data_IF_664900810802
#
_entry.id   IF_664900810802
#
_cell.length_a   1.000
_cell.length_b   1.000
_cell.length_c   1.000
_cell.angle_alpha   90.00
_cell.angle_beta   90.00
_cell.angle_gamma   90.00
#
_symmetry.space_group_name_H-M   'P 1'
#
loop_
_entity.id
_entity.type
_entity.pdbx_description
1 polymer ?
#
# COMPACT_ATOMS: atom_id res chain seq x y z
N UNK A 1 18.64 19.17 18.55
CA UNK A 1 18.74 18.24 17.34
C UNK A 1 17.34 18.31 17.18
N UNK A 2 17.59 18.92 15.44
CA UNK A 2 16.58 18.57 14.49
C UNK A 2 16.30 17.07 13.92
N UNK A 3 14.95 16.86 14.86
CA UNK A 3 14.51 15.31 13.82
C UNK A 3 14.04 15.82 12.55
N UNK A 4 14.87 15.73 11.46
CA UNK A 4 14.57 16.04 10.48
C UNK A 4 13.33 14.59 9.56
N UNK A 5 11.95 15.99 9.66
CA UNK A 5 11.43 15.58 8.97
C UNK A 5 11.38 14.80 7.75
N UNK A 6 11.61 13.46 7.94
CA UNK A 6 11.41 12.62 6.13
C UNK A 6 9.65 13.46 6.10
N UNK A 7 9.79 13.97 5.06
CA UNK A 7 8.27 14.16 4.68
C UNK A 7 8.58 12.74 4.00
N UNK A 8 7.44 11.05 3.94
CA UNK A 8 7.47 10.30 3.08
C UNK A 8 6.62 10.86 1.99
N UNK A 9 7.06 11.08 0.71
CA UNK A 9 5.73 11.11 -0.35
C UNK A 9 5.49 9.84 -0.46
N UNK A 10 4.28 9.61 -0.37
CA UNK A 10 3.48 8.12 -0.30
C UNK A 10 2.62 9.09 -1.83
N UNK A 11 2.65 8.54 -3.02
CA UNK A 11 2.13 8.60 -3.80
C UNK A 11 0.64 7.49 -4.43
N UNK A 12 -0.12 7.40 -4.55
CA UNK A 12 -1.22 6.21 -5.03
C UNK A 12 -1.53 6.41 -6.20
N UNK A 13 -1.49 5.00 -7.09
CA UNK A 13 -1.99 5.16 -8.39
C UNK A 13 -3.21 4.23 -8.53
N UNK A 14 -3.72 4.70 -9.08
CA UNK A 14 -5.19 3.62 -9.33
C UNK A 14 -4.99 3.16 -10.82
N UNK A 15 -5.09 1.80 -11.40
CA UNK A 15 -5.27 1.22 -11.82
C UNK A 15 -5.97 0.18 -12.64
N UNK A 16 -6.17 -0.45 -13.53
CA UNK A 16 -7.67 -1.70 -13.76
C UNK A 16 -6.59 -2.08 -14.35
N UNK A 17 -6.66 -3.22 -13.51
CA UNK A 17 -6.27 -4.98 -13.79
C UNK A 17 -6.75 -6.20 -13.69
N UNK A 18 -6.98 -6.51 -15.21
CA UNK A 18 -8.11 -7.29 -15.10
C UNK A 18 -9.47 -7.30 -14.69
N UNK A 19 -10.05 -5.79 -15.42
CA UNK A 19 -11.36 -5.32 -15.08
C UNK A 19 -11.59 -5.20 -12.89
N UNK A 20 -10.61 -5.25 -12.56
CA UNK A 20 -10.17 -4.75 -10.61
C UNK A 20 -9.99 -4.05 -10.92
N UNK A 21 -10.30 -2.90 -9.97
CA UNK A 21 -9.20 -1.68 -9.63
C UNK A 21 -8.14 -2.19 -8.34
N UNK A 22 -7.22 -1.56 -9.04
CA UNK A 22 -5.87 -2.23 -8.15
C UNK A 22 -5.63 -0.72 -8.16
N UNK A 23 -5.41 -0.24 -6.65
CA UNK A 23 -4.47 0.89 -6.13
C UNK A 23 -2.86 0.39 -5.72
N UNK A 24 -1.85 0.98 -6.77
CA UNK A 24 -0.42 0.52 -6.42
C UNK A 24 0.04 1.95 -5.06
N UNK A 25 0.76 1.66 -4.38
CA UNK A 25 1.11 2.31 -3.58
C UNK A 25 2.46 2.50 -3.74
N UNK A 26 3.26 3.78 -3.60
CA UNK A 26 4.22 4.09 -3.70
C UNK A 26 5.28 4.93 -2.99
N UNK A 27 6.18 4.75 -2.22
CA UNK A 27 6.87 5.27 -1.69
C UNK A 27 8.25 5.99 -1.90
N UNK A 28 8.86 7.25 -1.89
CA UNK A 28 10.21 7.54 -2.95
C UNK A 28 9.81 7.14 -4.29
N UNK A 29 8.76 6.98 -5.14
CA UNK A 29 8.90 6.10 -6.22
C UNK A 29 8.75 4.75 -6.28
N UNK A 30 9.24 3.48 -5.25
CA UNK A 30 9.38 2.68 -5.49
C UNK A 30 7.69 1.91 -4.76
N UNK A 31 7.09 1.19 -5.66
CA UNK A 31 6.55 0.55 -4.94
C UNK A 31 6.44 -0.31 -4.28
N UNK A 32 5.36 -0.48 -3.03
CA UNK A 32 5.28 -1.11 -1.97
C UNK A 32 4.42 -1.74 -1.44
N UNK A 33 3.58 -1.81 -2.25
CA UNK A 33 2.29 -2.89 -2.04
C UNK A 33 0.96 -2.35 -3.21
N UNK A 34 0.08 -3.17 -2.91
CA UNK A 34 -1.41 -2.51 -3.98
C UNK A 34 -2.33 -3.45 -3.21
N UNK A 35 -2.97 -2.44 -2.97
CA UNK A 35 -4.59 -2.79 -2.71
C UNK A 35 -5.79 -3.20 -3.67
N UNK A 36 -5.71 -4.87 -3.93
CA UNK A 36 -7.01 -5.13 -4.81
C UNK A 36 -8.12 -4.87 -4.49
N UNK A 37 -9.74 -4.29 -5.08
CA UNK A 37 -10.66 -4.21 -4.95
C UNK A 37 -10.98 -5.86 -5.83
N UNK A 38 -11.86 -6.51 -4.89
CA UNK A 38 -12.69 -7.93 -5.54
C UNK A 38 -13.78 -8.08 -4.77
N UNK A 39 -15.05 -7.78 -5.60
CA UNK A 39 -16.40 -8.06 -5.17
C UNK A 39 -16.90 -7.72 -3.78
N UNK A 40 -16.54 -6.26 -3.41
CA UNK A 40 -16.59 -5.78 -2.22
C UNK A 40 -15.52 -6.11 -1.19
N UNK A 41 -14.48 -6.85 -1.50
CA UNK A 41 -13.09 -7.01 -0.47
C UNK A 41 -12.58 -6.05 -0.73
N UNK A 42 -11.75 -5.73 0.34
CA UNK A 42 -10.18 -4.78 -0.01
C UNK A 42 -8.92 -5.71 0.32
N UNK A 43 -8.08 -6.49 -0.50
CA UNK A 43 -7.00 -6.92 -0.19
C UNK A 43 -5.52 -6.25 -0.20
N UNK A 44 -4.64 -5.81 0.73
CA UNK A 44 -3.84 -5.33 0.90
C UNK A 44 -2.54 -6.64 0.53
N UNK A 45 -1.91 -5.76 -0.29
CA UNK A 45 -1.02 -6.89 -0.85
C UNK A 45 0.30 -5.94 -1.00
N UNK A 46 1.63 -7.11 -0.30
CA UNK A 46 2.72 -6.16 -0.07
C UNK A 46 3.94 -6.48 -0.87
N UNK A 47 4.56 -5.41 -1.42
CA UNK A 47 5.78 -6.27 -2.60
C UNK A 47 7.05 -6.51 -1.81
N UNK A 48 7.37 -6.93 -0.75
CA UNK A 48 8.46 -7.24 0.16
C UNK A 48 8.09 -8.42 0.20
N UNK A 49 7.36 -9.33 0.97
CA UNK A 49 7.13 -10.46 1.10
C UNK A 49 6.05 -11.12 0.70
N UNK A 50 4.95 -10.19 -0.82
CA UNK A 50 4.15 -10.87 -1.06
C UNK A 50 2.79 -11.65 0.00
N UNK A 51 3.04 -11.13 0.96
CA UNK A 51 1.95 -10.98 2.16
C UNK A 51 0.60 -10.44 1.74
N UNK A 52 -0.56 -11.09 2.13
CA UNK A 52 -1.83 -10.56 1.88
C UNK A 52 -2.67 -9.98 3.05
N UNK A 53 -3.09 -9.06 2.99
CA UNK A 53 -3.94 -8.81 4.54
C UNK A 53 -5.48 -8.30 3.98
N UNK A 54 -6.76 -9.19 4.44
CA UNK A 54 -7.56 -8.30 4.23
C UNK A 54 -8.19 -6.98 5.12
N UNK A 55 -8.70 -6.13 3.84
CA UNK A 55 -9.32 -4.74 4.41
C UNK A 55 -10.78 -4.38 4.60
N UNK A 56 -11.05 -3.57 5.15
CA UNK A 56 -12.33 -3.19 4.71
C UNK A 56 -12.85 -1.84 4.52
N UNK A 57 -12.08 -1.18 4.15
CA UNK A 57 -11.62 -0.02 2.86
C UNK A 57 -10.41 0.12 2.20
N UNK A 58 -10.58 0.20 1.06
CA UNK A 58 -9.36 0.96 0.19
C UNK A 58 -8.35 1.75 1.07
N UNK A 59 -8.98 2.55 1.53
CA UNK A 59 -7.93 3.54 3.57
C UNK A 59 -7.10 2.43 4.24
N UNK A 60 -7.96 2.14 4.79
CA UNK A 60 -7.33 0.74 5.18
C UNK A 60 -6.48 -0.39 4.92
N UNK A 61 -6.99 -0.56 3.44
CA UNK A 61 -5.75 -1.26 2.89
C UNK A 61 -4.27 -0.59 2.58
N UNK A 62 -4.28 1.11 2.58
CA UNK A 62 -2.90 1.70 2.14
C UNK A 62 -2.54 1.79 3.92
N UNK A 63 -3.46 2.29 4.76
CA UNK A 63 -2.94 1.76 6.62
C UNK A 63 -2.00 1.03 6.65
N UNK A 64 -3.06 -0.49 6.47
CA UNK A 64 -1.99 -1.58 6.41
C UNK A 64 -0.63 -1.50 5.67
N UNK A 65 -0.84 -1.47 4.40
CA UNK A 65 0.58 -1.47 3.39
C UNK A 65 1.61 -0.72 4.40
N UNK A 66 1.23 1.03 4.59
CA UNK A 66 2.25 1.65 5.15
C UNK A 66 2.96 1.17 6.66
N UNK A 67 1.92 0.69 7.13
CA UNK A 67 2.26 -0.27 8.60
C UNK A 67 3.36 -0.88 8.11
N UNK A 68 2.87 -1.97 7.58
CA UNK A 68 3.74 -3.09 7.48
C UNK A 68 5.32 -3.11 6.47
N UNK A 69 4.76 -1.92 5.98
CA UNK A 69 6.24 -1.34 5.18
C UNK A 69 7.22 -1.17 5.74
N UNK A 70 6.85 -0.16 7.03
CA UNK A 70 7.70 0.44 8.15
C UNK A 70 8.21 -0.44 8.93
N UNK A 71 7.46 -1.55 9.65
CA UNK A 71 7.98 -2.93 10.43
C UNK A 71 8.79 -3.49 9.68
N UNK A 72 9.33 -3.63 8.36
CA UNK A 72 10.11 -4.36 7.43
C UNK A 72 11.15 -3.42 6.89
N UNK A 73 11.25 -2.15 7.40
CA UNK A 73 12.54 -1.81 7.35
C UNK A 73 13.39 -1.67 8.12
N UNK A 74 13.93 -2.50 9.18
CA UNK A 74 15.03 -2.30 9.77
C UNK A 74 16.26 -2.40 9.53
#
# INVERSE_FOLDING_TARGET
MSKKDKKIEVSVKDIERRHQSVQQIFIGGRLIGEVITDNDRFKALLTADQSEFNARSQEEGLEIVLQQYHLHQR
#
